data_IF_402946123603
#
_entry.id   IF_402946123603
#
_cell.length_a   1.000
_cell.length_b   1.000
_cell.length_c   1.000
_cell.angle_alpha   90.00
_cell.angle_beta   90.00
_cell.angle_gamma   90.00
#
_symmetry.space_group_name_H-M   'P 1'
#
loop_
_entity.id
_entity.type
_entity.pdbx_description
1 polymer ?
#
# COMPACT_ATOMS: atom_id res chain seq x y z
N UNK A 1 -10.33 14.04 -6.80
CA UNK A 1 -11.14 13.33 -5.98
C UNK A 1 -11.80 11.60 -6.51
N UNK A 2 -12.44 11.84 -7.52
CA UNK A 2 -13.08 10.75 -8.41
C UNK A 2 -11.56 9.36 -8.65
N UNK A 3 -10.37 10.45 -9.25
CA UNK A 3 -9.12 9.49 -9.48
C UNK A 3 -8.99 8.89 -8.25
N UNK A 4 -8.83 9.95 -7.00
CA UNK A 4 -7.85 8.89 -5.68
C UNK A 4 -8.90 7.66 -5.32
N UNK A 5 -10.27 7.79 -5.48
CA UNK A 5 -11.16 6.78 -4.97
C UNK A 5 -10.50 5.75 -5.95
N UNK A 6 -10.55 5.73 -7.27
CA UNK A 6 -10.27 4.62 -8.03
C UNK A 6 -8.89 3.72 -7.66
N UNK A 7 -8.34 5.03 -7.37
CA UNK A 7 -6.90 3.98 -7.30
C UNK A 7 -6.99 3.53 -5.88
N UNK A 8 -7.71 3.92 -5.09
CA UNK A 8 -7.49 3.12 -3.45
C UNK A 8 -8.40 1.86 -3.85
N UNK A 9 -9.70 2.32 -4.35
CA UNK A 9 -10.30 0.60 -4.68
C UNK A 9 -9.41 -0.28 -5.46
N UNK A 10 -8.77 0.19 -6.24
CA UNK A 10 -8.23 -0.87 -7.70
C UNK A 10 -6.66 -1.30 -6.53
N UNK A 11 -6.17 -0.73 -6.15
CA UNK A 11 -4.82 -1.22 -5.23
C UNK A 11 -5.29 -1.93 -3.66
N UNK A 12 -6.50 -1.51 -3.51
CA UNK A 12 -7.38 -2.91 -2.27
C UNK A 12 -7.19 -4.22 -2.85
N UNK A 13 -8.42 -4.00 -4.18
CA UNK A 13 -8.43 -4.94 -4.89
C UNK A 13 -7.09 -6.10 -5.14
N UNK A 14 -5.77 -5.36 -5.67
CA UNK A 14 -4.34 -5.69 -5.68
C UNK A 14 -4.32 -6.64 -4.52
N UNK A 15 -4.26 -5.51 -3.18
CA UNK A 15 -3.99 -6.54 -1.87
C UNK A 15 -4.81 -7.45 -1.06
N UNK A 16 -6.27 -7.48 -1.71
CA UNK A 16 -6.89 -8.26 -1.57
C UNK A 16 -6.70 -9.48 -2.26
N UNK A 17 -6.46 -9.79 -3.90
CA UNK A 17 -5.84 -10.74 -4.62
C UNK A 17 -4.96 -11.74 -4.20
N UNK A 18 -3.76 -10.55 -3.54
CA UNK A 18 -2.40 -11.44 -3.17
C UNK A 18 -2.80 -12.25 -2.02
N UNK A 19 -3.39 -11.28 -1.00
CA UNK A 19 -3.78 -12.49 0.16
C UNK A 19 -4.90 -13.42 -0.11
N UNK A 20 -5.83 -13.32 -1.04
CA UNK A 20 -6.04 -14.72 -1.84
C UNK A 20 -4.77 -15.48 -2.37
N UNK A 21 -4.39 -15.25 -3.02
CA UNK A 21 -2.91 -15.71 -3.59
C UNK A 21 -2.28 -16.69 -2.23
N UNK A 22 -1.54 -15.76 -1.59
CA UNK A 22 -1.25 -16.46 -0.36
C UNK A 22 -1.93 -17.43 0.27
N UNK A 23 -3.28 -17.17 0.72
CA UNK A 23 -4.24 -18.00 1.84
C UNK A 23 -4.46 -19.42 0.71
N UNK A 24 -4.86 -19.22 -0.75
CA UNK A 24 -4.90 -20.17 -1.41
C UNK A 24 -4.03 -21.44 -2.00
N UNK A 25 -3.36 -20.76 -2.53
CA UNK A 25 -2.03 -21.85 -2.23
C UNK A 25 -0.86 -22.09 -1.72
N UNK A 26 -1.42 -22.04 -0.39
CA UNK A 26 -0.39 -22.19 1.18
C UNK A 26 0.66 -22.20 0.78
N UNK A 27 1.47 -21.18 0.61
CA UNK A 27 2.47 -20.78 -0.24
C UNK A 27 3.53 -20.83 1.52
N UNK A 28 4.50 -21.98 1.26
CA UNK A 28 5.80 -22.00 2.44
C UNK A 28 6.50 -20.74 2.92
N UNK A 29 6.91 -20.49 1.36
CA UNK A 29 7.93 -19.46 1.63
C UNK A 29 7.38 -17.90 1.75
N UNK A 30 7.18 -17.55 2.96
CA UNK A 30 6.64 -16.36 3.50
C UNK A 30 7.51 -15.36 2.61
N UNK A 31 8.87 -15.06 3.15
CA UNK A 31 9.56 -14.26 2.57
C UNK A 31 9.45 -13.80 1.04
N UNK A 32 9.65 -14.63 0.43
CA UNK A 32 10.00 -14.53 -0.88
C UNK A 32 8.62 -14.10 -1.73
N UNK A 33 7.47 -14.90 -0.70
CA UNK A 33 5.97 -14.33 -1.81
C UNK A 33 5.69 -12.09 -1.09
N UNK A 34 6.37 -12.79 0.09
CA UNK A 34 6.15 -11.14 0.37
C UNK A 34 6.45 -10.00 -0.05
N UNK A 35 8.08 -10.57 -0.52
CA UNK A 35 9.21 -9.54 -1.34
C UNK A 35 7.63 -9.49 -2.66
N UNK A 36 7.50 -10.56 -3.30
CA UNK A 36 6.93 -10.54 -4.89
C UNK A 36 5.88 -9.38 -4.38
N UNK A 37 4.94 -9.94 -3.82
CA UNK A 37 3.60 -9.44 -3.43
C UNK A 37 3.88 -7.96 -3.27
N UNK A 38 4.53 -7.71 -2.46
CA UNK A 38 5.48 -6.06 -1.99
C UNK A 38 5.51 -4.99 -2.91
N UNK A 39 6.75 -5.92 -3.65
CA UNK A 39 7.05 -5.02 -4.96
C UNK A 39 5.70 -4.93 -6.28
N UNK A 40 4.99 -5.66 -6.37
CA UNK A 40 3.87 -5.59 -7.35
C UNK A 40 2.68 -4.84 -6.88
N UNK A 41 2.75 -4.98 -5.82
CA UNK A 41 1.55 -3.75 -4.91
C UNK A 41 2.36 -2.42 -4.96
N UNK A 42 3.35 -2.20 -4.62
CA UNK A 42 3.73 -0.67 -5.12
C UNK A 42 4.34 -0.26 -6.91
N UNK A 43 4.68 -1.58 -7.36
CA UNK A 43 4.82 -1.53 -8.85
C UNK A 43 3.35 -0.75 -9.27
N UNK A 44 2.27 -1.50 -9.05
CA UNK A 44 0.51 -0.50 -9.55
C UNK A 44 0.92 0.53 -8.44
N UNK A 45 0.76 1.04 -7.44
CA UNK A 45 1.31 2.16 -6.73
C UNK A 45 1.64 3.32 -7.14
N UNK A 46 2.81 2.78 -7.41
CA UNK A 46 3.65 3.71 -8.12
C UNK A 46 3.61 3.95 -9.88
N UNK A 47 3.06 3.44 -10.56
CA UNK A 47 2.42 3.91 -11.94
C UNK A 47 1.19 4.59 -11.46
N UNK A 48 0.25 4.15 -10.86
CA UNK A 48 -0.98 5.46 -10.24
C UNK A 48 -0.30 6.20 -10.41
N UNK A 49 0.78 6.59 -9.17
CA UNK A 49 1.41 8.33 -9.11
C UNK A 49 1.78 8.48 -9.97
N UNK A 50 2.54 7.73 -10.95
CA UNK A 50 3.25 8.25 -11.91
C UNK A 50 2.50 8.79 -12.95
N UNK A 51 1.17 8.34 -13.18
CA UNK A 51 0.75 8.34 -14.18
C UNK A 51 -0.18 10.14 -13.94
N UNK A 52 -0.44 10.50 -13.20
CA UNK A 52 -0.76 11.28 -12.73
C UNK A 52 0.27 12.84 -13.42
N UNK A 53 1.67 12.20 -13.50
CA UNK A 53 2.49 13.38 -13.81
C UNK A 53 2.57 13.27 -15.80
N UNK A 54 2.27 11.91 -16.30
CA UNK A 54 2.69 11.12 -17.37
C UNK A 54 4.02 10.43 -17.62
N UNK A 55 4.16 10.01 -16.06
CA UNK A 55 5.24 9.08 -16.05
C UNK A 55 5.00 7.69 -15.67
N UNK A 56 4.04 7.17 -16.07
CA UNK A 56 3.61 6.18 -15.55
C UNK A 56 4.80 4.65 -15.19
N UNK A 57 5.43 5.14 -16.55
CA UNK A 57 6.63 3.48 -16.19
C UNK A 57 7.51 3.93 -15.24
N UNK A 58 8.27 4.98 -14.73
CA UNK A 58 9.34 5.39 -14.14
C UNK A 58 8.43 5.35 -12.77
N UNK A 59 7.33 5.83 -12.79
CA UNK A 59 6.50 5.66 -11.06
C UNK A 59 6.36 4.18 -10.83
N UNK A 60 6.11 3.22 -11.69
CA UNK A 60 6.21 1.86 -11.99
C UNK A 60 7.61 0.96 -11.40
N UNK A 61 8.89 1.63 -11.66
CA UNK A 61 9.60 0.98 -11.29
C UNK A 61 10.25 1.70 -10.35
N UNK A 62 9.92 3.02 -10.04
CA UNK A 62 10.19 3.64 -8.11
C UNK A 62 9.47 2.56 -7.54
N UNK A 63 7.81 2.62 -7.85
CA UNK A 63 7.40 2.01 -7.06
C UNK A 63 7.76 0.63 -6.61
N UNK A 64 7.95 -0.43 -7.79
CA UNK A 64 8.62 -1.91 -7.35
C UNK A 64 9.69 -1.71 -6.38
N UNK A 65 10.75 -0.80 -6.72
CA UNK A 65 11.81 -0.54 -5.71
C UNK A 65 11.66 0.21 -4.36
N UNK A 66 10.33 0.66 -4.12
CA UNK A 66 9.89 0.80 -2.99
C UNK A 66 9.44 -0.19 -1.88
N UNK A 67 8.61 -0.75 -2.68
CA UNK A 67 7.92 -2.16 -2.37
C UNK A 67 8.76 -3.15 -2.04
N UNK A 68 9.99 -3.71 -2.65
CA UNK A 68 10.89 -4.57 -2.67
C UNK A 68 11.39 -4.02 -1.09
N UNK A 69 12.10 -2.78 -1.01
CA UNK A 69 12.71 -2.56 0.09
C UNK A 69 11.73 -2.07 1.40
N UNK A 70 10.45 -1.94 1.03
CA UNK A 70 9.98 -1.97 2.13
C UNK A 70 9.59 -3.43 2.84
N UNK A 71 9.12 -4.10 1.65
CA UNK A 71 8.86 -5.96 2.27
C UNK A 71 10.22 -6.36 3.00
N UNK A 72 11.39 -5.99 2.23
CA UNK A 72 12.67 -6.56 2.81
C UNK A 72 12.96 -6.13 4.43
N UNK A 73 12.46 -4.68 4.65
CA UNK A 73 13.08 -4.04 5.89
C UNK A 73 11.92 -4.31 7.33
N UNK A 74 10.82 -4.98 6.07
CA UNK A 74 9.98 -5.77 7.22
C UNK A 74 10.47 -7.21 7.28
N UNK A 75 10.48 -8.00 7.05
CA UNK A 75 11.38 -9.56 6.96
C UNK A 75 12.30 -9.32 7.87
N UNK A 76 13.31 -8.36 7.53
CA UNK A 76 14.59 -8.00 8.58
C UNK A 76 14.87 -7.50 9.45
N UNK A 77 13.54 -6.62 10.13
CA UNK A 77 13.42 -6.33 10.94
C UNK A 77 12.36 -6.57 12.19
N UNK A 78 11.45 -7.46 11.64
CA UNK A 78 10.28 -8.26 12.55
C UNK A 78 10.90 -8.97 13.39
N UNK A 79 11.66 -9.93 13.11
CA UNK A 79 12.36 -10.58 14.31
C UNK A 79 12.61 -9.99 15.81
N UNK A 80 13.25 -9.18 14.98
CA UNK A 80 14.07 -7.92 16.27
C UNK A 80 12.78 -7.02 16.85
N UNK A 81 12.69 -6.27 16.16
CA UNK A 81 11.49 -5.47 16.62
C UNK A 81 9.60 -5.57 16.91
N UNK A 82 9.57 -6.60 15.99
CA UNK A 82 8.21 -7.56 16.30
C UNK A 82 7.43 -6.68 15.37
N UNK A 83 6.23 -6.45 15.56
CA UNK A 83 4.89 -6.23 14.48
C UNK A 83 5.25 -4.39 14.06
N UNK A 84 5.57 -3.36 14.95
CA UNK A 84 5.98 -2.24 15.31
C UNK A 84 6.64 -1.84 14.36
N UNK A 85 7.73 -2.87 13.15
CA UNK A 85 8.46 -2.69 11.96
C UNK A 85 7.62 -1.96 11.11
N UNK A 86 6.13 -2.50 10.53
CA UNK A 86 4.78 -2.02 9.95
C UNK A 86 4.99 -0.45 10.14
N UNK A 87 4.80 0.19 10.95
CA UNK A 87 4.65 1.23 10.97
C UNK A 87 5.37 2.35 10.03
N UNK A 88 6.89 2.03 10.70
CA UNK A 88 8.30 2.69 10.39
C UNK A 88 8.29 1.93 8.64
N UNK A 89 7.81 0.94 7.95
CA UNK A 89 7.85 0.56 7.05
C UNK A 89 6.38 1.59 6.03
N UNK A 90 5.26 1.91 6.34
CA UNK A 90 4.61 2.76 6.47
C UNK A 90 4.42 3.99 6.01
N UNK A 91 5.44 4.90 7.14
CA UNK A 91 6.25 5.58 6.70
C UNK A 91 6.52 6.04 5.83
N UNK A 92 7.72 5.39 5.38
CA UNK A 92 8.29 5.15 4.48
C UNK A 92 7.72 5.22 3.36
N UNK A 93 6.95 4.42 2.76
CA UNK A 93 6.51 4.33 1.90
C UNK A 93 5.70 5.33 1.71
N UNK A 94 4.80 5.94 2.24
CA UNK A 94 4.24 7.04 1.71
C UNK A 94 4.77 8.54 1.50
N UNK A 95 5.79 8.51 2.21
CA UNK A 95 6.52 9.50 2.23
C UNK A 95 7.50 9.48 1.09
N UNK A 96 8.14 8.15 0.41
CA UNK A 96 9.04 7.83 -0.48
C UNK A 96 7.70 7.93 -2.04
N UNK A 97 6.32 7.59 -1.58
CA UNK A 97 5.24 8.11 -2.77
C UNK A 97 5.09 9.43 -2.96
N UNK A 98 5.55 9.96 -2.19
CA UNK A 98 5.03 11.38 -2.61
C UNK A 98 6.06 11.87 -3.49
N UNK A 99 7.32 11.74 -3.54
CA UNK A 99 8.37 11.78 -4.27
C UNK A 99 7.94 11.60 -5.77
N UNK A 100 6.96 10.03 -5.65
CA UNK A 100 6.92 9.67 -7.62
C UNK A 100 5.55 10.36 -7.87
N UNK A 101 5.21 10.87 -6.83
CA UNK A 101 3.70 11.74 -6.94
C UNK A 101 4.04 12.82 -7.83
N UNK A 102 5.22 13.52 -7.52
CA UNK A 102 5.16 14.89 -7.18
C UNK A 102 4.73 15.96 -6.08
N UNK A 103 4.79 15.22 -5.21
CA UNK A 103 3.93 16.11 -3.91
C UNK A 103 4.51 16.19 -3.22
N UNK A 104 4.52 17.67 -2.21
CA UNK A 104 5.33 18.28 -1.31
C UNK A 104 5.96 17.12 -0.10
N UNK A 105 6.51 16.96 0.64
CA UNK A 105 6.63 15.95 1.43
C UNK A 105 5.44 16.16 2.78
N UNK A 106 5.05 17.15 2.80
CA UNK A 106 4.11 17.23 3.90
C UNK A 106 2.65 16.46 3.60
N UNK A 107 2.52 16.40 2.12
CA UNK A 107 1.28 15.25 1.69
C UNK A 107 1.47 14.04 1.95
N UNK A 108 2.99 14.00 2.04
CA UNK A 108 3.45 12.13 2.14
C UNK A 108 3.31 11.75 3.92
N UNK A 109 3.52 13.13 4.62
CA UNK A 109 2.95 13.07 5.81
C UNK A 109 2.40 12.84 6.51
N UNK A 110 0.97 13.69 5.76
CA UNK A 110 -0.26 13.68 6.02
C UNK A 110 -0.91 12.23 5.42
N UNK A 111 -0.14 11.53 4.01
CA UNK A 111 -0.75 10.16 3.80
C UNK A 111 -0.39 9.32 4.65
N UNK A 112 0.53 9.23 4.91
CA UNK A 112 1.36 8.50 6.13
C UNK A 112 -0.02 8.27 7.40
N UNK A 113 -0.21 9.68 8.38
CA UNK A 113 -0.76 9.60 9.22
C UNK A 113 -2.34 8.90 8.78
N UNK A 114 -2.47 9.49 8.15
CA UNK A 114 -4.37 9.41 7.36
C UNK A 114 -4.58 8.07 7.12
N UNK A 115 -3.40 7.09 6.55
CA UNK A 115 -3.74 5.84 6.01
C UNK A 115 -3.08 4.69 7.50
N UNK A 116 -2.46 5.28 7.84
CA UNK A 116 -1.72 4.65 9.25
C UNK A 116 -2.66 4.54 10.17
N UNK A 117 -3.49 5.58 10.52
CA UNK A 117 -4.87 5.23 11.12
C UNK A 117 -5.89 4.49 10.26
N UNK A 118 -6.21 4.45 9.29
CA UNK A 118 -7.18 3.80 8.30
C UNK A 118 -6.68 2.17 8.89
N UNK A 119 -5.37 1.96 8.89
CA UNK A 119 -5.26 0.68 8.92
C UNK A 119 -4.93 0.37 10.53
N UNK A 120 -4.83 0.79 11.27
CA UNK A 120 -5.29 0.94 12.40
C UNK A 120 -6.25 0.65 13.25
N UNK A 121 -7.29 1.39 12.80
CA UNK A 121 -8.71 1.28 12.46
C UNK A 121 -9.36 -0.11 12.27
N UNK A 122 -8.29 -0.56 11.04
CA UNK A 122 -9.38 -2.07 10.24
C UNK A 122 -8.03 -3.11 10.96
N UNK A 123 -6.85 -3.32 11.74
CA UNK A 123 -6.74 -3.89 11.98
C UNK A 123 -6.41 -4.89 13.18
N UNK A 124 -7.85 -5.14 13.49
CA UNK A 124 -8.76 -6.19 14.22
C UNK A 124 -9.48 -7.04 13.12
N UNK A 125 -10.05 -6.55 11.84
CA UNK A 125 -11.25 -7.02 11.04
C UNK A 125 -10.02 -7.92 10.17
N UNK A 126 -9.00 -7.30 9.88
CA UNK A 126 -8.07 -8.40 9.04
C UNK A 126 -7.17 -9.39 9.43
N UNK A 127 -6.75 -9.09 11.11
CA UNK A 127 -5.61 -10.40 11.55
C UNK A 127 -6.28 -11.65 11.87
N UNK A 128 -8.03 -12.05 12.07
CA UNK A 128 -8.17 -13.35 11.68
C UNK A 128 -8.56 -13.48 10.45
N UNK A 129 -7.62 -13.36 9.16
CA UNK A 129 -8.49 -14.22 8.07
C UNK A 129 -8.28 -15.16 7.93
N UNK A 130 -9.31 -15.77 8.09
CA UNK A 130 -10.10 -17.28 7.32
C UNK A 130 -10.63 -16.85 6.17
N UNK A 131 -10.08 -17.74 5.11
CA UNK A 131 -10.21 -17.65 3.21
C UNK A 131 -11.81 -17.98 3.10
N UNK A 132 -12.81 -17.66 4.12
CA UNK A 132 -14.29 -17.81 3.71
C UNK A 132 -14.49 -16.56 3.39
N UNK A 133 -15.57 -17.04 2.34
CA UNK A 133 -16.10 -15.85 0.78
C UNK A 133 -16.42 -14.47 1.72
N UNK A 134 -17.06 -14.13 2.58
CA UNK A 134 -17.17 -12.47 3.48
C UNK A 134 -15.92 -12.32 3.45
N UNK A 135 -15.00 -12.71 4.10
CA UNK A 135 -13.73 -12.59 4.85
C UNK A 135 -13.30 -11.51 3.86
N UNK A 136 -12.90 -11.63 2.40
CA UNK A 136 -12.33 -11.33 1.29
C UNK A 136 -13.05 -9.90 1.00
N UNK A 137 -14.49 -9.71 1.41
CA UNK A 137 -15.38 -8.44 0.91
C UNK A 137 -14.95 -7.48 2.06
N UNK A 138 -14.82 -8.27 3.41
CA UNK A 138 -14.32 -6.86 4.36
C UNK A 138 -12.83 -7.03 4.37
N UNK A 139 -11.42 -7.38 3.74
CA UNK A 139 -10.51 -7.94 3.72
C UNK A 139 -10.74 -6.19 2.11
N UNK A 140 -10.89 -6.76 1.57
CA UNK A 140 -10.66 -5.56 0.66
C UNK A 140 -11.83 -4.38 0.91
N UNK A 141 -12.93 -4.17 1.67
CA UNK A 141 -13.27 -2.68 2.32
C UNK A 141 -12.02 -2.11 3.18
N UNK A 142 -11.34 -3.32 3.82
CA UNK A 142 -10.62 -3.10 4.88
C UNK A 142 -8.76 -2.02 4.43
N UNK A 143 -8.53 -2.99 3.32
CA UNK A 143 -7.85 -2.28 2.36
C UNK A 143 -7.66 -0.99 1.96
N UNK A 144 -9.48 -0.38 1.21
CA UNK A 144 -9.88 0.39 0.76
C UNK A 144 -9.69 1.55 1.58
N UNK A 145 -10.30 1.21 2.83
CA UNK A 145 -10.29 2.59 3.91
C UNK A 145 -8.50 2.51 4.19
N UNK A 146 -8.01 2.37 4.22
CA UNK A 146 -6.76 2.03 4.99
C UNK A 146 -5.81 2.64 3.86
N UNK A 147 -6.21 2.98 2.32
CA UNK A 147 -4.92 3.53 1.62
C UNK A 147 -5.90 4.44 0.90
N UNK A 148 -7.40 4.79 1.00
CA UNK A 148 -8.18 6.02 0.62
C UNK A 148 -7.37 6.93 1.57
N UNK A 149 -7.30 7.76 2.54
CA UNK A 149 -6.41 9.05 3.01
C UNK A 149 -5.31 9.31 2.31
N UNK A 150 -4.61 8.44 2.17
CA UNK A 150 -2.90 8.62 1.18
C UNK A 150 -3.30 8.95 -0.69
N UNK A 151 -4.53 7.94 -0.62
CA UNK A 151 -5.01 8.44 -2.30
C UNK A 151 -4.98 9.98 -2.60
N UNK A 152 -6.12 10.60 -1.54
CA UNK A 152 -6.46 11.78 -1.39
C UNK A 152 -5.42 12.83 -1.20
N UNK A 153 -4.62 12.61 -0.04
CA UNK A 153 -3.79 13.45 -0.06
C UNK A 153 -2.52 13.54 -1.21
N UNK A 154 -2.03 12.66 -1.67
CA UNK A 154 -1.07 12.61 -2.92
C UNK A 154 -1.96 12.95 -4.13
N UNK A 155 -2.80 12.48 -4.15
CA UNK A 155 -3.95 12.88 -5.27
C UNK A 155 -4.21 14.10 -5.67
N UNK A 156 -4.15 14.86 -4.72
CA UNK A 156 -4.77 16.22 -4.55
C UNK A 156 -3.95 17.59 -5.17
N UNK A 157 -4.52 18.12 -6.08
CA UNK A 157 -3.76 19.30 -6.59
C UNK A 157 -4.96 20.16 -6.65
N UNK A 158 -3.99 21.34 -6.14
CA UNK A 158 -5.18 22.83 -5.91
C UNK A 158 -5.20 23.08 -7.07
N UNK A 159 -6.69 23.73 -7.17
CA UNK A 159 -7.24 24.16 -8.48
C UNK A 159 -6.73 25.58 -9.03
N UNK A 160 -5.96 26.06 -10.00
CA UNK A 160 -5.45 27.04 -9.71
C UNK A 160 -3.51 27.02 -9.99
N UNK A 161 -2.61 25.72 -10.75
CA UNK A 161 -1.58 25.49 -11.02
C UNK A 161 -1.95 24.82 -12.17
#
# INVERSE_FOLDING_TARGET
MRNAIIGAVLIAAVSTLGDFVWAGLHLRHRVVYGLAHGTLLFLCMGAYFGSLKKTTVMGAIYGAGIGFAAAGSFYLLAPVAGYSVMFFVWAFVWIALAFVAGAPVLRGVLAMIGSGLGFYLISDIWRPFNPEGWDYALHFLSWTVAYLPGFLALSWRPSGT
#
